data_IF_900542087068
#
_entry.id   IF_900542087068
#
_cell.length_a   1.000
_cell.length_b   1.000
_cell.length_c   1.000
_cell.angle_alpha   90.00
_cell.angle_beta   90.00
_cell.angle_gamma   90.00
#
_symmetry.space_group_name_H-M   'P 1'
#
loop_
_entity.id
_entity.type
_entity.pdbx_description
1 polymer ?
#
# COMPACT_ATOMS: atom_id res chain seq x y z
N UNK A 1 -2.08 16.96 -53.78
CA UNK A 1 -3.59 17.97 -54.42
C UNK A 1 -4.67 17.92 -52.78
N UNK A 2 -4.43 19.52 -52.36
CA UNK A 2 -5.13 19.47 -51.01
C UNK A 2 -6.63 20.26 -51.69
N UNK A 3 -7.81 20.16 -51.34
CA UNK A 3 -8.38 21.26 -50.05
C UNK A 3 -8.91 21.30 -49.10
N UNK A 4 -8.73 21.66 -47.59
CA UNK A 4 -8.64 22.85 -46.90
C UNK A 4 -10.31 22.80 -46.91
N UNK A 5 -11.06 23.16 -45.58
CA UNK A 5 -11.42 23.86 -44.66
C UNK A 5 -11.52 23.92 -43.55
N UNK A 6 -11.14 24.48 -42.35
CA UNK A 6 -11.62 25.68 -41.42
C UNK A 6 -12.27 25.19 -40.49
N UNK A 7 -12.69 25.99 -39.67
CA UNK A 7 -12.07 26.82 -38.66
C UNK A 7 -13.02 26.96 -37.46
N UNK A 8 -12.47 27.38 -36.35
CA UNK A 8 -12.61 28.52 -35.16
C UNK A 8 -10.94 28.66 -34.08
N UNK A 9 -10.52 29.45 -33.94
CA UNK A 9 -9.52 29.72 -32.76
C UNK A 9 -10.62 30.70 -31.64
N UNK A 10 -9.56 30.43 -30.48
CA UNK A 10 -10.06 31.67 -29.48
C UNK A 10 -10.64 31.49 -28.46
N UNK A 11 -10.64 31.44 -27.27
CA UNK A 11 -9.34 32.62 -26.38
C UNK A 11 -8.84 31.68 -25.06
N UNK A 12 -7.03 31.95 -25.05
CA UNK A 12 -6.80 32.79 -24.56
C UNK A 12 -7.49 33.43 -23.01
N UNK A 13 -6.51 32.79 -22.35
CA UNK A 13 -6.61 33.61 -20.62
C UNK A 13 -5.79 32.92 -19.88
N UNK A 14 -4.49 34.26 -19.91
CA UNK A 14 -3.39 34.09 -18.86
C UNK A 14 -4.00 34.95 -17.64
N UNK A 15 -3.29 34.56 -16.75
CA UNK A 15 -3.42 35.52 -15.26
C UNK A 15 -2.51 35.17 -14.35
N UNK A 16 -1.03 35.94 -15.05
CA UNK A 16 -0.05 36.18 -13.97
C UNK A 16 -0.98 37.08 -12.71
N UNK A 17 0.02 36.02 -11.43
CA UNK A 17 -0.08 36.76 -10.61
C UNK A 17 1.13 36.35 -9.52
N UNK A 18 2.14 37.58 -9.87
CA UNK A 18 3.40 37.77 -9.13
C UNK A 18 2.52 38.24 -7.92
N UNK A 19 3.05 38.08 -6.54
CA UNK A 19 3.40 38.66 -5.21
C UNK A 19 4.41 38.17 -4.00
N UNK A 20 4.91 38.90 -3.71
CA UNK A 20 5.94 38.15 -2.66
C UNK A 20 6.12 38.50 -1.49
N UNK A 21 6.27 37.59 -0.93
CA UNK A 21 5.97 37.42 0.34
C UNK A 21 7.19 36.38 1.69
N UNK A 22 8.48 36.94 1.25
CA UNK A 22 10.06 36.38 1.81
C UNK A 22 9.49 36.84 3.70
N UNK A 23 9.09 35.98 4.47
CA UNK A 23 9.18 36.14 6.07
C UNK A 23 9.58 35.24 6.45
N UNK A 24 10.52 34.78 6.64
CA UNK A 24 11.69 34.37 7.67
C UNK A 24 11.25 35.13 9.36
N UNK A 25 11.07 34.42 10.13
CA UNK A 25 12.02 34.94 11.51
C UNK A 25 12.44 33.49 12.13
N UNK A 26 13.70 33.78 12.75
CA UNK A 26 13.73 33.72 14.29
C UNK A 26 14.25 32.05 14.35
N UNK A 27 15.49 31.96 14.01
CA UNK A 27 16.52 31.28 14.93
C UNK A 27 16.05 31.16 16.98
N UNK A 28 15.10 30.51 17.10
CA UNK A 28 14.98 30.24 18.41
C UNK A 28 16.13 29.26 18.83
N UNK A 29 17.19 29.66 19.36
CA UNK A 29 18.61 28.67 20.12
C UNK A 29 17.54 27.88 20.96
N UNK A 30 17.88 26.40 21.30
CA UNK A 30 17.58 25.36 21.98
C UNK A 30 18.79 25.36 22.70
N UNK A 31 18.92 25.20 23.98
CA UNK A 31 20.83 25.21 24.43
C UNK A 31 21.07 23.82 24.26
N UNK A 32 22.56 23.80 23.85
CA UNK A 32 23.36 22.65 24.22
C UNK A 32 23.33 21.78 25.31
N UNK A 33 22.60 20.57 25.61
CA UNK A 33 22.36 20.02 26.47
C UNK A 33 23.50 18.95 26.67
N UNK A 34 24.67 19.43 27.68
CA UNK A 34 25.89 18.82 28.13
C UNK A 34 25.67 17.39 28.79
N UNK A 35 26.76 16.43 28.56
CA UNK A 35 26.16 15.09 29.06
C UNK A 35 26.17 14.67 30.44
N UNK A 36 25.11 14.65 31.00
CA UNK A 36 25.42 14.38 32.81
C UNK A 36 25.59 12.51 32.70
N UNK A 37 26.79 12.01 32.51
CA UNK A 37 26.91 10.64 33.24
C UNK A 37 26.33 10.85 34.31
N UNK A 38 25.38 9.34 34.71
CA UNK A 38 25.40 8.58 36.06
C UNK A 38 25.84 7.33 35.78
N UNK A 39 27.16 7.13 36.18
CA UNK A 39 26.72 5.34 36.72
C UNK A 39 27.82 5.43 37.92
N UNK A 40 26.92 4.72 38.96
CA UNK A 40 26.86 3.16 39.15
C UNK A 40 25.74 2.38 39.61
N UNK A 41 26.33 1.51 39.02
CA UNK A 41 25.87 0.13 40.21
C UNK A 41 25.22 -1.36 39.68
N UNK A 42 25.90 -2.20 39.46
CA UNK A 42 25.27 -3.45 39.13
C UNK A 42 24.17 -3.99 40.18
N UNK A 43 23.33 -4.72 39.85
CA UNK A 43 22.38 -5.33 40.99
C UNK A 43 22.25 -6.75 40.19
N UNK A 44 23.17 -7.59 40.20
CA UNK A 44 22.69 -8.85 40.25
C UNK A 44 21.49 -9.53 40.86
N UNK A 45 20.41 -9.79 39.96
CA UNK A 45 19.30 -10.16 40.84
C UNK A 45 18.76 -11.34 39.06
N UNK A 46 19.69 -12.93 39.76
CA UNK A 46 19.11 -14.17 38.87
C UNK A 46 17.29 -13.85 38.83
N UNK A 47 16.83 -13.36 37.89
CA UNK A 47 15.37 -13.36 37.98
C UNK A 47 14.95 -14.58 36.87
N UNK A 48 14.73 -15.38 37.48
CA UNK A 48 14.07 -16.73 36.26
C UNK A 48 13.34 -16.32 34.82
N UNK A 49 14.37 -16.29 33.53
CA UNK A 49 14.43 -15.97 32.83
C UNK A 49 13.12 -16.60 31.80
N UNK A 50 11.39 -15.71 32.28
CA UNK A 50 10.75 -16.10 31.59
C UNK A 50 11.13 -15.83 30.09
N UNK A 51 11.22 -16.98 28.95
CA UNK A 51 10.88 -16.73 27.97
C UNK A 51 10.33 -15.67 27.26
N UNK A 52 10.97 -15.11 26.91
CA UNK A 52 10.40 -13.20 25.89
C UNK A 52 9.70 -14.02 25.31
N UNK A 53 8.08 -13.61 24.71
CA UNK A 53 7.33 -13.49 24.04
C UNK A 53 7.90 -13.92 22.88
N UNK A 54 8.50 -14.56 22.05
CA UNK A 54 8.66 -14.37 20.42
C UNK A 54 7.42 -13.45 19.89
N UNK A 55 7.79 -12.27 19.30
CA UNK A 55 6.77 -11.84 18.73
C UNK A 55 5.69 -12.58 17.51
N UNK A 56 4.88 -12.52 18.41
CA UNK A 56 3.17 -13.44 17.57
C UNK A 56 3.01 -11.90 16.36
N UNK A 57 3.57 -12.10 15.23
CA UNK A 57 2.68 -11.96 14.12
C UNK A 57 1.69 -11.89 14.21
N UNK A 58 0.60 -10.79 14.52
CA UNK A 58 -0.61 -10.38 14.61
C UNK A 58 -1.24 -9.70 13.43
N UNK A 59 -2.13 -10.46 12.51
CA UNK A 59 -2.73 -10.21 11.28
C UNK A 59 -3.95 -9.14 11.62
N UNK A 60 -4.25 -7.69 10.95
CA UNK A 60 -5.29 -7.72 11.23
C UNK A 60 -6.60 -8.24 10.01
N UNK A 61 -6.85 -9.06 10.93
CA UNK A 61 -7.81 -10.19 10.12
C UNK A 61 -9.48 -9.34 9.99
N UNK A 62 -9.83 -7.98 10.82
CA UNK A 62 -11.01 -7.54 11.06
C UNK A 62 -10.76 -6.35 9.62
N UNK A 63 -10.10 -6.20 9.02
CA UNK A 63 -9.93 -5.67 7.73
C UNK A 63 -10.37 -6.39 6.41
N UNK A 64 -10.79 -7.68 6.73
CA UNK A 64 -11.18 -8.21 5.82
C UNK A 64 -12.71 -8.20 5.23
N UNK A 65 -13.73 -7.85 6.65
CA UNK A 65 -14.62 -7.08 6.76
C UNK A 65 -15.02 -5.73 7.44
N UNK A 66 -14.33 -5.11 6.72
CA UNK A 66 -14.17 -3.62 7.14
C UNK A 66 -14.39 -3.01 5.59
N UNK A 67 -16.12 -2.68 5.17
CA UNK A 67 -16.11 -2.05 4.07
C UNK A 67 -15.92 -0.43 3.85
N UNK A 68 -15.58 0.18 5.53
CA UNK A 68 -15.49 1.66 5.00
C UNK A 68 -13.95 2.06 4.67
N UNK A 69 -12.77 1.24 5.18
CA UNK A 69 -11.76 1.73 4.65
C UNK A 69 -11.16 0.55 3.68
N UNK A 70 -10.60 0.62 2.67
CA UNK A 70 -10.05 0.20 2.03
C UNK A 70 -8.17 0.38 2.05
N UNK A 71 -7.32 1.17 2.55
CA UNK A 71 -6.51 1.07 2.68
C UNK A 71 -5.95 0.26 3.85
N UNK A 72 -7.09 0.04 4.62
CA UNK A 72 -7.33 -1.18 5.81
C UNK A 72 -6.77 -2.53 5.23
N UNK A 73 -7.55 -2.45 4.63
CA UNK A 73 -7.62 -4.51 3.15
C UNK A 73 -6.03 -4.11 2.75
N UNK A 74 -5.49 -2.96 2.19
CA UNK A 74 -3.85 -2.87 1.89
C UNK A 74 -3.39 -2.87 2.55
N UNK A 75 -2.96 -2.39 3.73
CA UNK A 75 -2.20 -3.02 4.83
C UNK A 75 -2.15 -4.06 5.33
N UNK A 76 -3.51 -4.95 5.53
CA UNK A 76 -3.70 -5.88 5.93
C UNK A 76 -2.81 -7.37 5.10
N UNK A 77 -2.98 -6.83 3.17
CA UNK A 77 -2.42 -7.16 2.49
C UNK A 77 -1.26 -7.66 2.26
N UNK A 78 -0.07 -6.03 2.55
CA UNK A 78 1.08 -5.74 2.86
C UNK A 78 1.83 -6.72 3.85
N UNK A 79 1.13 -6.46 4.76
CA UNK A 79 1.36 -7.48 6.32
C UNK A 79 1.61 -8.78 6.13
N UNK A 80 0.51 -9.54 5.30
CA UNK A 80 0.53 -10.94 5.06
C UNK A 80 1.69 -11.05 3.98
N UNK A 81 1.90 -10.38 2.90
CA UNK A 81 2.98 -10.51 1.80
C UNK A 81 4.23 -10.57 3.03
N UNK A 82 5.07 -9.59 3.39
CA UNK A 82 5.82 -9.53 4.47
C UNK A 82 6.04 -10.43 5.22
N UNK A 83 4.88 -10.94 5.66
CA UNK A 83 5.73 -12.32 6.40
C UNK A 83 5.08 -13.68 5.86
N UNK A 84 5.31 -13.58 4.06
CA UNK A 84 4.87 -15.26 4.11
C UNK A 84 3.80 -15.56 4.45
N UNK A 85 2.36 -14.88 4.78
CA UNK A 85 1.35 -15.48 5.09
C UNK A 85 0.21 -15.62 3.36
N UNK A 86 0.74 -16.65 2.70
CA UNK A 86 0.22 -16.57 1.49
C UNK A 86 -1.27 -16.90 1.33
N UNK A 87 -1.40 -17.42 2.36
CA UNK A 87 -3.23 -18.00 2.14
C UNK A 87 -3.62 -17.18 3.14
N UNK A 88 -3.62 -16.25 3.73
CA UNK A 88 -4.10 -15.17 4.34
C UNK A 88 -4.04 -13.58 3.19
N UNK A 89 -2.90 -13.69 2.75
CA UNK A 89 -2.85 -12.46 1.72
C UNK A 89 -4.04 -12.90 0.60
N UNK A 90 -4.30 -14.42 0.05
CA UNK A 90 -5.13 -14.77 -0.80
C UNK A 90 -6.32 -14.06 -0.62
N UNK A 91 -7.11 -14.11 1.09
CA UNK A 91 -7.92 -13.98 1.47
C UNK A 91 -8.59 -12.30 0.92
N UNK A 92 -7.92 -11.18 0.69
CA UNK A 92 -7.94 -9.89 0.46
C UNK A 92 -8.15 -9.56 -1.34
N UNK A 93 -8.31 -11.03 -1.79
CA UNK A 93 -8.67 -10.78 -3.33
C UNK A 93 -9.81 -11.54 -3.27
N UNK A 94 -10.98 -11.00 -4.37
CA UNK A 94 -11.70 -11.27 -4.69
C UNK A 94 -12.09 -13.01 -5.51
N UNK A 95 -12.49 -13.36 -5.26
CA UNK A 95 -13.08 -14.94 -5.75
C UNK A 95 -12.86 -14.93 -7.17
N UNK A 96 -13.29 -13.67 -7.83
CA UNK A 96 -13.47 -13.49 -9.74
C UNK A 96 -11.70 -13.58 -10.47
N UNK A 97 -10.96 -12.76 -9.04
CA UNK A 97 -9.66 -12.56 -9.62
C UNK A 97 -8.78 -13.74 -9.69
N UNK A 98 -9.28 -15.03 -9.11
CA UNK A 98 -8.63 -16.56 -9.16
C UNK A 98 -7.26 -16.67 -8.27
N UNK A 99 -7.03 -15.98 -7.84
CA UNK A 99 -5.51 -15.90 -7.00
C UNK A 99 -5.58 -16.93 -6.10
N UNK A 100 -4.47 -17.27 -6.35
CA UNK A 100 -3.97 -18.19 -5.21
C UNK A 100 -2.82 -18.24 -4.51
N UNK A 101 -2.51 -18.74 -3.36
CA UNK A 101 -1.57 -18.42 -2.47
C UNK A 101 -0.25 -18.97 -2.95
N UNK A 102 -0.08 -20.04 -4.06
CA UNK A 102 1.10 -20.35 -4.69
C UNK A 102 1.48 -19.22 -5.69
N UNK A 103 0.59 -18.71 -5.98
CA UNK A 103 0.32 -17.66 -7.43
C UNK A 103 1.37 -16.20 -7.06
N UNK A 104 1.01 -15.84 -4.97
CA UNK A 104 1.63 -14.39 -3.98
C UNK A 104 2.81 -15.01 -4.09
N UNK A 105 3.08 -16.43 -3.75
CA UNK A 105 4.59 -17.32 -3.18
C UNK A 105 5.23 -17.15 -4.68
N UNK A 106 4.86 -17.21 -5.39
CA UNK A 106 5.74 -16.74 -6.89
C UNK A 106 6.06 -15.93 -7.25
N UNK A 107 4.72 -14.85 -7.00
CA UNK A 107 5.36 -13.73 -7.65
C UNK A 107 6.03 -12.70 -6.30
N UNK A 108 5.61 -12.82 -5.12
CA UNK A 108 6.57 -11.82 -4.02
C UNK A 108 7.78 -12.83 -3.24
N UNK A 109 7.69 -13.82 -3.43
CA UNK A 109 8.84 -14.68 -2.58
C UNK A 109 9.98 -14.96 -3.58
N UNK A 110 10.82 -14.37 -3.04
CA UNK A 110 12.61 -14.59 -3.17
C UNK A 110 13.39 -15.48 -1.98
N UNK A 111 13.52 -16.70 -1.84
CA UNK A 111 13.68 -17.65 -1.31
C UNK A 111 13.31 -17.39 0.59
N UNK A 112 13.81 -17.16 1.29
CA UNK A 112 13.84 -16.47 2.73
C UNK A 112 13.33 -15.08 2.60
N UNK A 113 13.45 -14.23 1.33
CA UNK A 113 12.86 -13.20 0.91
C UNK A 113 11.97 -12.87 0.47
N UNK A 114 11.16 -11.31 0.83
CA UNK A 114 9.64 -11.21 0.48
C UNK A 114 9.32 -10.09 0.12
N UNK A 115 8.93 -9.46 -0.57
CA UNK A 115 8.88 -8.61 -1.37
C UNK A 115 7.77 -7.56 -0.23
N UNK A 116 8.77 -6.23 -0.09
CA UNK A 116 7.68 -4.80 0.34
C UNK A 116 6.67 -4.53 -0.43
N UNK A 117 5.57 -4.23 -0.14
CA UNK A 117 4.66 -3.50 -0.86
C UNK A 117 4.19 -1.78 0.18
N UNK A 118 4.39 -1.35 -0.71
CA UNK A 118 3.68 0.28 -0.43
C UNK A 118 2.88 0.82 -1.15
N UNK A 119 1.76 1.59 -0.43
CA UNK A 119 0.79 1.77 -0.77
C UNK A 119 0.91 3.46 -1.28
N UNK A 120 0.39 3.90 -2.24
CA UNK A 120 0.28 5.47 -2.23
C UNK A 120 -0.86 6.13 -1.94
N UNK A 121 -1.50 7.01 -1.97
CA UNK A 121 -2.55 7.55 -1.81
C UNK A 121 -3.59 7.33 -2.84
N UNK A 122 -4.97 6.18 -2.72
CA UNK A 122 -5.70 5.92 -3.35
C UNK A 122 -7.23 6.72 -3.86
N UNK A 123 -7.59 6.86 -4.61
CA UNK A 123 -8.99 7.46 -5.16
C UNK A 123 -10.08 6.62 -5.23
N UNK A 124 -10.97 7.39 -4.82
CA UNK A 124 -12.37 5.92 -4.84
C UNK A 124 -13.30 6.34 -6.34
N UNK A 125 -14.02 5.46 -6.99
CA UNK A 125 -13.93 5.79 -8.03
C UNK A 125 -15.78 4.73 -8.27
N UNK A 126 -16.65 5.79 -8.55
CA UNK A 126 -18.26 5.07 -7.97
C UNK A 126 -18.61 4.66 -9.68
N UNK A 127 -19.47 3.43 -9.84
CA UNK A 127 -19.70 3.35 -11.14
C UNK A 127 -21.71 2.91 -10.56
N UNK A 128 -22.41 2.56 -11.27
CA UNK A 128 -23.47 1.98 -11.24
C UNK A 128 -23.43 0.35 -10.77
N UNK A 129 -23.64 0.22 -9.36
CA UNK A 129 -23.68 -0.43 -8.06
C UNK A 129 -22.56 -1.36 -7.52
N UNK A 130 -21.07 -0.73 -7.80
CA UNK A 130 -19.79 -0.89 -7.72
C UNK A 130 -19.18 0.49 -7.52
N UNK A 131 -18.35 0.15 -6.49
CA UNK A 131 -17.54 1.19 -5.55
C UNK A 131 -16.02 0.48 -6.58
N UNK A 132 -15.06 1.24 -7.20
CA UNK A 132 -13.50 0.64 -6.88
C UNK A 132 -13.30 2.06 -6.14
N UNK A 133 -11.64 1.38 -5.56
CA UNK A 133 -10.64 2.21 -4.98
C UNK A 133 -9.04 1.89 -6.16
N UNK A 134 -8.59 3.01 -5.93
CA UNK A 134 -7.64 2.71 -7.07
C UNK A 134 -6.08 3.59 -6.37
N UNK A 135 -5.26 2.69 -6.03
CA UNK A 135 -4.02 3.18 -5.30
C UNK A 135 -2.38 2.70 -5.85
N UNK A 136 -1.74 3.83 -5.92
CA UNK A 136 -0.33 3.45 -7.03
C UNK A 136 -0.09 2.04 -5.74
N UNK A 137 0.78 1.56 -6.19
CA UNK A 137 1.93 0.15 -5.60
C UNK A 137 3.07 0.11 -6.10
N UNK A 138 4.53 0.29 -5.03
CA UNK A 138 5.37 -0.08 -5.58
C UNK A 138 5.93 -1.68 -4.21
N UNK A 139 6.42 -2.22 -5.41
CA UNK A 139 6.59 -3.93 -4.51
C UNK A 139 8.39 -3.89 -4.73
N UNK A 140 8.66 -3.68 -3.69
CA UNK A 140 10.40 -3.71 -3.52
C UNK A 140 10.57 -4.76 -2.96
N UNK A 141 11.97 -5.81 -3.59
CA UNK A 141 12.83 -6.85 -3.33
C UNK A 141 13.91 -6.45 -2.92
N UNK A 142 13.76 -6.83 -1.68
CA UNK A 142 15.42 -6.86 -0.72
C UNK A 142 16.03 -7.94 -0.86
N UNK A 143 17.02 -7.71 -2.25
CA UNK A 143 18.35 -8.23 -2.44
C UNK A 143 19.10 -7.64 -2.26
N UNK A 144 20.45 -8.24 -1.90
CA UNK A 144 21.58 -7.83 -1.76
C UNK A 144 21.60 -6.96 -3.48
N UNK A 145 21.37 -6.91 -4.10
CA UNK A 145 21.33 -6.20 -5.60
C UNK A 145 20.39 -5.05 -6.15
N UNK A 146 19.37 -4.49 -5.16
CA UNK A 146 18.49 -3.98 -4.91
C UNK A 146 17.87 -3.17 -6.12
N UNK A 147 18.11 -4.06 -7.25
CA UNK A 147 17.34 -3.49 -8.70
C UNK A 147 15.84 -3.91 -9.41
N UNK A 148 15.46 -4.67 -8.23
CA UNK A 148 14.28 -5.28 -8.37
C UNK A 148 13.10 -4.74 -8.22
N UNK A 149 12.73 -3.76 -8.70
CA UNK A 149 11.51 -2.87 -8.09
C UNK A 149 10.23 -2.92 -9.07
N UNK A 150 9.19 -3.29 -8.92
CA UNK A 150 7.77 -3.06 -9.74
C UNK A 150 7.17 -2.27 -9.29
N UNK A 151 6.56 -1.38 -10.16
CA UNK A 151 5.76 -0.57 -9.48
C UNK A 151 4.49 -0.77 -10.74
N UNK A 152 3.02 0.00 -10.60
CA UNK A 152 1.61 -0.27 -11.02
C UNK A 152 0.61 -0.01 -10.32
N UNK A 153 -0.25 -0.25 -10.24
CA UNK A 153 -1.86 0.16 -9.79
C UNK A 153 -2.04 -1.26 -8.99
N UNK A 154 -3.08 -0.95 -7.72
CA UNK A 154 -3.82 -2.16 -7.17
C UNK A 154 -5.14 -1.45 -7.32
N UNK A 155 -6.24 -2.28 -7.62
CA UNK A 155 -8.04 -2.25 -7.65
C UNK A 155 -8.70 -2.95 -6.92
N UNK A 156 -8.77 -2.19 -6.19
CA UNK A 156 -10.11 -2.80 -5.07
C UNK A 156 -11.38 -2.28 -5.50
N UNK A 157 -12.66 -3.46 -5.52
CA UNK A 157 -13.77 -3.27 -5.30
C UNK A 157 -14.51 -3.79 -4.38
N UNK A 158 -15.37 -2.97 -4.33
CA UNK A 158 -16.59 -3.34 -3.48
C UNK A 158 -18.41 -3.01 -4.12
N UNK A 159 -19.09 -3.40 -3.80
CA UNK A 159 -20.53 -3.17 -4.37
C UNK A 159 -21.06 -1.69 -3.70
N UNK A 160 -21.90 -0.89 -4.21
CA UNK A 160 -21.90 0.65 -3.80
C UNK A 160 -23.55 0.46 -3.06
N UNK A 161 -23.11 -0.94 -2.16
CA UNK A 161 -24.53 -0.61 -1.09
C UNK A 161 -25.64 -0.66 -1.59
N UNK A 162 -25.98 -1.81 -2.81
CA UNK A 162 -27.43 -1.77 -3.40
C UNK A 162 -27.97 -3.22 -2.57
N UNK A 163 -29.48 -2.47 -2.57
CA UNK A 163 -30.30 -3.82 -1.86
C UNK A 163 -29.95 -5.11 -2.10
N UNK A 164 -29.91 -6.14 -1.59
CA UNK A 164 -29.76 -7.74 -2.03
C UNK A 164 -28.35 -7.80 -1.98
N UNK A 165 -27.40 -6.94 -1.85
CA UNK A 165 -25.74 -7.48 -2.20
C UNK A 165 -25.38 -8.30 -0.64
N UNK A 166 -24.62 -9.22 -1.07
CA UNK A 166 -24.12 -10.16 0.16
C UNK A 166 -23.08 -9.00 0.60
N UNK A 167 -22.96 -9.98 2.19
CA UNK A 167 -21.63 -9.43 2.98
C UNK A 167 -20.46 -9.44 2.37
N UNK A 168 -19.74 -10.24 1.61
CA UNK A 168 -18.67 -10.62 0.52
C UNK A 168 -18.42 -9.54 -0.45
N UNK A 169 -19.81 -9.21 -0.88
CA UNK A 169 -19.75 -8.19 -2.35
C UNK A 169 -19.80 -6.94 -1.24
N UNK A 170 -20.13 -6.52 -0.22
CA UNK A 170 -20.25 -5.15 0.60
C UNK A 170 -18.57 -4.58 1.11
N UNK A 171 -17.73 -5.92 1.35
CA UNK A 171 -16.39 -6.00 1.93
C UNK A 171 -15.33 -5.34 0.57
N UNK A 172 -14.72 -4.56 1.02
CA UNK A 172 -13.75 -4.67 -0.15
C UNK A 172 -12.83 -5.73 -0.67
N UNK A 173 -12.47 -6.11 -2.10
CA UNK A 173 -11.41 -7.19 -2.34
C UNK A 173 -10.88 -6.50 -3.44
N UNK A 174 -9.74 -7.04 -3.40
CA UNK A 174 -8.96 -6.71 -4.42
C UNK A 174 -9.08 -7.14 -6.02
N UNK A 175 -8.94 -6.68 -6.66
CA UNK A 175 -9.78 -7.26 -8.07
C UNK A 175 -8.24 -7.36 -9.43
N UNK A 176 -7.61 -6.50 -9.18
CA UNK A 176 -6.42 -6.93 -10.26
C UNK A 176 -5.15 -5.82 -9.29
N UNK A 177 -3.93 -6.07 -9.91
CA UNK A 177 -3.09 -5.54 -9.21
C UNK A 177 -2.05 -5.86 -10.15
N UNK A 178 -1.51 -4.36 -11.36
CA UNK A 178 -0.39 -4.71 -12.17
C UNK A 178 1.23 -5.09 -11.71
N UNK A 179 1.44 -4.95 -10.11
CA UNK A 179 2.64 -5.58 -9.61
C UNK A 179 2.47 -7.41 -9.27
N UNK A 180 1.39 -8.00 -9.37
CA UNK A 180 1.10 -9.30 -9.59
C UNK A 180 1.03 -10.11 -10.76
N UNK A 181 2.57 -9.44 -11.33
CA UNK A 181 3.09 -10.74 -12.53
C UNK A 181 3.15 -12.23 -12.39
N UNK A 182 2.55 -12.50 -12.73
CA UNK A 182 2.56 -14.13 -12.78
C UNK A 182 3.51 -14.56 -14.20
N UNK A 183 4.45 -14.53 -14.17
CA UNK A 183 5.31 -15.00 -15.22
C UNK A 183 4.74 -15.84 -15.94
N UNK A 184 4.50 -15.70 -17.32
CA UNK A 184 4.00 -16.64 -18.12
C UNK A 184 4.84 -15.91 -19.18
N UNK A 185 6.10 -16.65 -19.86
CA UNK A 185 6.55 -16.59 -21.07
C UNK A 185 5.66 -16.20 -22.07
N UNK A 186 4.88 -14.92 -22.89
CA UNK A 186 4.78 -14.89 -23.74
C UNK A 186 5.11 -15.79 -25.13
N UNK A 187 4.47 -16.72 -25.87
CA UNK A 187 5.79 -16.99 -26.89
C UNK A 187 5.90 -16.69 -27.87
#
# INVERSE_FOLDING_TARGET
>A
MRPMTGLRKLLASACLLALAGCNEPDANKVPLREPETPSPTASETAGNATPSPTPTFDLDYAALDDHTDPERLLRYYASAIREGAWADAAKAWSSDAEVTPAMLEKAYGRGQYRAELVFGKGDDEGAAGTLFHVSPVVADFPDETGEDERRGTIVLRRANDVPGASIEQLDWRIERSDVLVTSTPQP
#
